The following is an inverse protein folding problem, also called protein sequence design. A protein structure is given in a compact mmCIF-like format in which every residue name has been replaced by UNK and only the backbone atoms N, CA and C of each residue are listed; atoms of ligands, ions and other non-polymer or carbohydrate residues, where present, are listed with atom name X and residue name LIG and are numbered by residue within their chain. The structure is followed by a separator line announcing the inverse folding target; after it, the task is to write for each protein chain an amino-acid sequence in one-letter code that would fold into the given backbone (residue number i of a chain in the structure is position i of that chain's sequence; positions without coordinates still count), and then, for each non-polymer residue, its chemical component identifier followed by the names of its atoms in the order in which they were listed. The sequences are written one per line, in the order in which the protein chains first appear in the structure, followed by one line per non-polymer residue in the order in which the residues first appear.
data_IF_592495565242
#
_entry.id   IF_592495565242
#
_cell.length_a   1.000
_cell.length_b   1.000
_cell.length_c   1.000
_cell.angle_alpha   90.00
_cell.angle_beta   90.00
_cell.angle_gamma   90.00
#
_symmetry.space_group_name_H-M   'P 1'
#
loop_
_entity.id
_entity.type
_entity.pdbx_description
1 polymer ?
#
# COMPACT_ATOMS: atom_id res chain seq x y z
N UNK A 1 -4.37 -77.82 20.28
CA UNK A 1 -4.19 -77.48 19.26
C UNK A 1 -4.50 -76.57 18.33
N UNK A 2 -5.30 -75.68 18.46
CA UNK A 2 -6.47 -75.27 17.00
C UNK A 2 -6.11 -73.87 17.25
N UNK A 3 -5.58 -73.34 15.62
CA UNK A 3 -5.34 -72.83 15.23
C UNK A 3 -6.29 -71.73 14.56
N UNK A 4 -6.67 -70.63 15.38
CA UNK A 4 -7.63 -69.65 15.51
C UNK A 4 -7.25 -68.90 13.82
N UNK A 5 -7.81 -68.53 12.58
CA UNK A 5 -7.64 -67.83 11.49
C UNK A 5 -8.82 -66.21 11.82
N UNK A 6 -8.15 -65.38 11.86
CA UNK A 6 -8.42 -63.86 12.08
C UNK A 6 -8.43 -63.59 10.17
N UNK A 7 -9.98 -63.16 10.59
CA UNK A 7 -10.61 -62.57 8.76
C UNK A 7 -10.35 -61.10 9.23
N UNK A 8 -9.76 -61.10 8.12
CA UNK A 8 -9.39 -58.84 7.93
C UNK A 8 -10.55 -58.65 7.14
N UNK A 9 -11.61 -57.95 7.81
CA UNK A 9 -12.83 -57.10 6.64
C UNK A 9 -12.19 -55.99 6.35
N UNK A 10 -11.81 -55.84 5.30
CA UNK A 10 -11.32 -54.48 4.65
C UNK A 10 -12.60 -53.49 4.17
N UNK A 11 -13.37 -52.59 5.02
CA UNK A 11 -13.96 -51.57 4.71
C UNK A 11 -13.41 -50.43 4.13
N UNK A 12 -14.25 -50.30 2.65
CA UNK A 12 -13.87 -49.48 1.77
C UNK A 12 -14.30 -48.20 2.34
N UNK A 13 -14.11 -47.47 3.12
CA UNK A 13 -14.77 -45.72 3.60
C UNK A 13 -14.86 -45.36 2.24
N UNK A 14 -15.70 -45.05 1.87
CA UNK A 14 -15.74 -43.85 1.00
C UNK A 14 -16.38 -42.57 1.77
N UNK A 15 -15.14 -41.87 1.39
CA UNK A 15 -15.28 -40.21 2.37
C UNK A 15 -15.71 -39.70 1.51
N UNK A 16 -16.97 -39.12 1.39
CA UNK A 16 -17.55 -38.02 1.10
C UNK A 16 -16.57 -36.73 1.30
N UNK A 17 -16.30 -36.07 0.95
CA UNK A 17 -15.44 -35.21 1.31
C UNK A 17 -16.78 -33.83 0.81
N UNK A 18 -17.23 -33.49 2.07
CA UNK A 18 -18.06 -32.37 1.98
C UNK A 18 -16.86 -31.19 1.09
N UNK A 19 -17.00 -30.82 -0.21
CA UNK A 19 -16.73 -29.37 -0.61
C UNK A 19 -17.56 -28.47 0.15
N UNK A 20 -17.11 -27.89 1.19
CA UNK A 20 -17.58 -26.59 1.25
C UNK A 20 -17.64 -25.77 0.27
N UNK A 21 -18.35 -25.04 -0.26
CA UNK A 21 -18.37 -23.84 -1.12
C UNK A 21 -17.90 -22.85 -0.49
N UNK A 22 -16.53 -22.99 -0.60
CA UNK A 22 -15.72 -21.24 -0.93
C UNK A 22 -16.76 -20.13 -1.05
N UNK A 23 -17.07 -19.78 0.50
CA UNK A 23 -17.79 -18.58 -0.11
C UNK A 23 -17.11 -17.26 -0.57
N UNK A 24 -17.66 -17.50 -1.67
CA UNK A 24 -16.56 -16.23 -2.51
C UNK A 24 -16.92 -14.78 -1.96
N UNK A 25 -15.61 -14.25 -0.78
CA UNK A 25 -15.78 -12.75 -0.44
C UNK A 25 -16.24 -12.05 -1.14
N UNK A 26 -17.45 -11.42 -1.20
CA UNK A 26 -17.75 -9.96 -1.76
C UNK A 26 -17.17 -8.76 -1.28
N UNK A 27 -16.34 -8.49 -1.92
CA UNK A 27 -15.32 -7.36 -1.60
C UNK A 27 -16.14 -5.88 -1.25
N UNK A 28 -17.16 -5.69 -1.88
CA UNK A 28 -18.11 -4.58 -1.94
C UNK A 28 -19.42 -4.99 -1.60
N UNK A 29 -20.01 -3.60 -0.72
CA UNK A 29 -21.60 -3.99 -0.70
C UNK A 29 -22.38 -2.58 -1.17
N UNK A 30 -23.64 -2.51 -2.06
CA UNK A 30 -23.94 -0.90 -1.63
C UNK A 30 -24.70 -1.17 -0.21
N UNK A 31 -24.30 0.42 -0.48
CA UNK A 31 -24.57 0.89 0.78
C UNK A 31 -26.54 1.33 0.64
N UNK A 32 -26.78 1.25 1.91
CA UNK A 32 -28.49 1.72 1.82
C UNK A 32 -28.39 2.93 1.61
N UNK A 33 -29.69 3.97 1.13
CA UNK A 33 -29.40 5.29 1.15
C UNK A 33 -29.93 6.16 2.08
N UNK A 34 -30.27 5.45 3.36
CA UNK A 34 -30.75 6.12 4.74
C UNK A 34 -29.37 5.73 5.30
N UNK A 35 -27.81 5.00 5.04
CA UNK A 35 -26.64 5.16 5.90
C UNK A 35 -25.88 5.84 4.92
N UNK A 36 -26.13 6.45 3.75
CA UNK A 36 -25.14 7.44 3.37
C UNK A 36 -25.73 9.17 3.42
N UNK A 37 -26.23 9.66 4.94
CA UNK A 37 -26.58 11.02 4.77
C UNK A 37 -25.26 11.77 5.56
N UNK A 38 -24.40 10.79 6.40
CA UNK A 38 -23.05 11.54 6.96
C UNK A 38 -22.10 11.37 6.12
N UNK A 39 -22.38 10.37 4.54
CA UNK A 39 -21.33 10.13 3.92
C UNK A 39 -20.76 11.20 2.90
N UNK A 40 -19.33 11.63 2.56
CA UNK A 40 -19.13 12.64 1.01
C UNK A 40 -18.55 13.74 1.71
N UNK A 41 -18.14 14.43 3.32
CA UNK A 41 -18.42 15.44 3.65
C UNK A 41 -16.63 15.86 3.55
N UNK A 42 -15.62 16.28 2.51
CA UNK A 42 -14.63 16.72 2.33
C UNK A 42 -14.16 17.98 2.87
N UNK A 43 -14.08 17.88 3.93
CA UNK A 43 -13.71 19.93 4.23
C UNK A 43 -12.23 19.61 3.93
N UNK A 44 -11.72 18.75 3.52
CA UNK A 44 -9.76 19.23 3.14
C UNK A 44 -9.86 20.08 1.63
N UNK A 45 -10.89 20.13 0.90
CA UNK A 45 -10.64 20.37 -0.38
C UNK A 45 -10.76 21.94 -0.09
N UNK A 46 -11.66 22.04 0.68
CA UNK A 46 -11.54 23.81 0.28
C UNK A 46 -10.97 24.52 1.76
N UNK A 47 -10.62 24.11 2.73
CA UNK A 47 -9.98 24.74 3.91
C UNK A 47 -9.74 25.70 4.29
N UNK A 48 -10.87 26.31 5.66
CA UNK A 48 -10.99 27.38 6.11
C UNK A 48 -10.01 27.74 6.70
N UNK A 49 -10.03 29.38 7.74
CA UNK A 49 -8.93 29.57 8.75
C UNK A 49 -7.67 29.07 8.23
N UNK A 50 -7.32 30.17 6.73
CA UNK A 50 -5.71 30.56 6.43
C UNK A 50 -4.86 29.54 5.95
N UNK A 51 -5.37 27.80 5.83
CA UNK A 51 -4.80 26.67 5.21
C UNK A 51 -5.70 26.67 3.86
N UNK A 52 -4.13 26.27 2.82
CA UNK A 52 -5.12 26.45 1.57
C UNK A 52 -5.76 25.15 1.56
N UNK A 53 -6.34 24.78 0.67
CA UNK A 53 -7.55 23.71 0.54
C UNK A 53 -6.24 23.06 -0.42
N UNK A 54 -6.85 21.38 -0.75
CA UNK A 54 -5.87 20.22 -1.49
C UNK A 54 -6.72 20.34 -2.96
N UNK A 55 -7.99 21.23 -3.37
CA UNK A 55 -8.69 20.75 -4.58
C UNK A 55 -7.53 20.76 -5.64
N UNK A 56 -6.62 20.96 -6.04
CA UNK A 56 -5.76 20.59 -7.11
C UNK A 56 -5.18 19.29 -6.68
N UNK A 57 -4.99 18.98 -5.83
CA UNK A 57 -3.94 17.58 -5.35
C UNK A 57 -5.66 16.47 -5.91
N UNK A 58 -6.54 17.01 -5.49
CA UNK A 58 -7.47 16.08 -5.97
C UNK A 58 -7.91 16.28 -7.52
N UNK A 59 -8.16 16.93 -8.01
CA UNK A 59 -8.02 17.04 -9.33
C UNK A 59 -6.80 16.50 -9.83
N UNK A 60 -5.88 16.52 -9.85
CA UNK A 60 -4.12 15.91 -10.26
C UNK A 60 -4.32 14.38 -10.23
N UNK A 61 -5.31 13.84 -8.87
CA UNK A 61 -4.89 12.64 -8.85
C UNK A 61 -6.27 11.83 -9.56
N UNK A 62 -7.16 12.65 -10.07
CA UNK A 62 -8.54 12.28 -10.92
C UNK A 62 -7.56 12.04 -12.01
N UNK A 63 -7.21 13.02 -12.64
CA UNK A 63 -6.35 13.34 -13.75
C UNK A 63 -5.38 11.81 -14.31
N UNK A 64 -4.58 11.94 -13.24
CA UNK A 64 -3.71 10.50 -12.89
C UNK A 64 -4.91 9.02 -12.89
N UNK A 65 -5.58 9.10 -12.14
CA UNK A 65 -6.78 7.66 -12.82
C UNK A 65 -7.09 7.47 -13.32
N UNK A 66 -7.30 8.73 -14.37
CA UNK A 66 -7.79 8.34 -16.09
C UNK A 66 -7.09 8.37 -17.03
N UNK A 67 -5.78 8.65 -16.64
CA UNK A 67 -4.80 8.76 -17.53
C UNK A 67 -4.54 7.24 -17.90
N UNK A 68 -4.64 5.98 -16.53
CA UNK A 68 -4.60 4.53 -16.38
C UNK A 68 -5.60 4.08 -16.86
N UNK A 69 -7.03 4.51 -16.41
CA UNK A 69 -7.97 4.06 -17.32
C UNK A 69 -8.28 3.74 -19.07
N UNK A 70 -7.46 4.68 -19.51
CA UNK A 70 -7.32 4.70 -20.60
C UNK A 70 -6.12 3.82 -21.31
N UNK A 71 -5.54 3.18 -20.44
CA UNK A 71 -4.40 2.41 -20.79
C UNK A 71 -4.84 1.08 -21.20
N UNK A 72 -4.31 0.16 -22.50
CA UNK A 72 -4.44 -0.98 -22.11
C UNK A 72 -4.54 -2.09 -20.89
N UNK A 73 -3.68 -1.81 -19.99
CA UNK A 73 -3.75 -2.61 -18.72
C UNK A 73 -5.10 -2.72 -17.60
N UNK A 74 -5.33 -0.88 -17.90
CA UNK A 74 -6.85 -1.24 -17.20
C UNK A 74 -7.97 -1.84 -17.69
N UNK A 75 -8.10 -1.81 -19.56
CA UNK A 75 -8.98 -3.01 -20.55
C UNK A 75 -8.50 -4.38 -19.58
N UNK A 76 -7.62 -4.69 -19.82
CA UNK A 76 -6.88 -6.05 -19.40
C UNK A 76 -7.54 -6.01 -17.50
N UNK A 77 -7.38 -5.41 -16.85
CA UNK A 77 -7.72 -5.27 -15.04
C UNK A 77 -9.25 -5.51 -15.05
N UNK A 78 -10.36 -4.58 -15.84
CA UNK A 78 -11.44 -4.58 -15.89
C UNK A 78 -12.05 -5.69 -16.39
N UNK A 79 -11.74 -6.70 -17.46
CA UNK A 79 -11.72 -7.69 -18.09
C UNK A 79 -11.99 -8.34 -17.08
N UNK A 80 -11.32 -8.87 -16.08
CA UNK A 80 -11.17 -10.09 -14.97
C UNK A 80 -12.02 -9.54 -13.56
N UNK A 81 -12.21 -8.15 -13.85
CA UNK A 81 -13.06 -7.82 -12.45
C UNK A 81 -14.05 -8.26 -11.78
N UNK A 82 -14.25 -9.04 -10.55
CA UNK A 82 -14.82 -9.74 -10.00
C UNK A 82 -16.38 -9.30 -9.67
N UNK A 83 -16.25 -7.98 -9.38
CA UNK A 83 -17.71 -7.18 -8.58
C UNK A 83 -18.49 -6.98 -10.16
N UNK A 84 -19.86 -7.29 -10.24
CA UNK A 84 -20.63 -7.50 -11.21
C UNK A 84 -20.71 -5.67 -10.78
N UNK A 85 -21.15 -5.06 -12.27
CA UNK A 85 -22.05 -4.15 -12.47
C UNK A 85 -20.70 -2.38 -12.21
N UNK A 86 -19.40 -2.50 -11.53
CA UNK A 86 -18.46 -2.25 -11.74
C UNK A 86 -17.47 -2.78 -12.96
N UNK A 87 -17.76 -1.69 -14.24
CA UNK A 87 -17.22 -1.48 -15.23
C UNK A 87 -15.98 -0.65 -15.39
N UNK A 88 -14.89 -0.64 -15.93
CA UNK A 88 -13.97 0.41 -16.41
C UNK A 88 -14.93 2.04 -17.11
N UNK A 89 -15.86 1.47 -17.82
CA UNK A 89 -16.57 2.65 -18.81
C UNK A 89 -17.39 3.03 -17.23
N UNK A 90 -18.17 2.75 -16.86
CA UNK A 90 -18.94 3.34 -15.56
C UNK A 90 -17.48 4.15 -14.67
N UNK A 91 -16.58 3.47 -14.15
CA UNK A 91 -15.61 4.39 -13.48
C UNK A 91 -15.11 5.48 -14.47
N UNK A 92 -14.66 5.34 -15.47
CA UNK A 92 -14.49 6.37 -16.09
C UNK A 92 -15.52 7.98 -16.16
N UNK A 93 -16.62 7.36 -16.31
CA UNK A 93 -18.26 8.60 -16.52
C UNK A 93 -18.33 8.69 -14.83
N UNK A 94 -18.38 8.23 -14.19
CA UNK A 94 -17.96 8.31 -12.26
C UNK A 94 -16.84 9.62 -12.13
N UNK A 95 -15.03 9.11 -12.55
CA UNK A 95 -14.44 10.17 -12.30
C UNK A 95 -14.60 11.63 -13.28
N UNK A 96 -15.34 11.41 -14.37
CA UNK A 96 -15.38 12.62 -15.30
C UNK A 96 -16.55 13.86 -14.97
N UNK A 97 -17.68 12.47 -14.22
CA UNK A 97 -18.80 13.35 -13.51
C UNK A 97 -18.01 14.37 -12.31
N UNK A 98 -17.72 13.01 -11.60
CA UNK A 98 -17.06 13.80 -10.17
C UNK A 98 -15.71 14.79 -10.18
N UNK A 99 -15.49 14.92 -11.66
CA UNK A 99 -14.21 15.95 -11.53
C UNK A 99 -15.16 17.25 -11.92
N UNK A 100 -16.32 17.20 -12.98
CA UNK A 100 -17.22 18.40 -12.97
C UNK A 100 -17.86 18.96 -11.48
N UNK A 101 -18.25 18.46 -10.52
CA UNK A 101 -19.07 18.34 -9.33
C UNK A 101 -17.64 19.07 -8.54
N UNK A 102 -16.61 18.94 -8.54
CA UNK A 102 -15.43 19.59 -7.90
C UNK A 102 -14.89 20.39 -8.00
N UNK A 103 -14.99 20.68 -9.30
CA UNK A 103 -14.90 22.27 -10.33
C UNK A 103 -16.25 23.26 -10.02
N UNK A 104 -17.26 23.09 -10.22
CA UNK A 104 -18.68 23.30 -9.96
C UNK A 104 -19.04 24.07 -8.26
N UNK A 105 -18.73 22.83 -6.91
CA UNK A 105 -19.13 23.20 -6.12
C UNK A 105 -18.13 24.11 -5.17
N UNK A 106 -18.57 25.04 -4.34
CA UNK A 106 -18.19 26.38 -3.90
C UNK A 106 -18.12 25.79 -2.26
N UNK A 107 -18.51 24.61 -1.68
CA UNK A 107 -18.43 24.56 -0.18
C UNK A 107 -18.30 22.72 -0.10
N UNK A 108 -17.75 22.09 0.53
CA UNK A 108 -17.83 20.87 1.10
C UNK A 108 -19.01 20.43 0.86
N UNK A 109 -20.06 20.86 1.45
CA UNK A 109 -21.54 20.85 2.16
C UNK A 109 -22.42 20.22 0.22
N UNK A 110 -22.17 21.49 -0.46
CA UNK A 110 -22.66 21.35 -2.24
C UNK A 110 -22.13 20.28 -2.75
N UNK A 111 -20.35 19.85 -2.87
CA UNK A 111 -19.95 19.01 -3.06
C UNK A 111 -20.90 17.63 -2.35
N UNK A 112 -21.10 17.13 -1.27
CA UNK A 112 -21.20 16.08 -0.48
C UNK A 112 -22.97 15.86 -1.18
N UNK A 113 -23.74 16.79 -1.29
CA UNK A 113 -25.06 16.58 -1.80
C UNK A 113 -25.49 16.27 -3.00
N UNK A 114 -24.61 16.91 -4.14
CA UNK A 114 -24.65 16.60 -5.33
C UNK A 114 -24.13 14.97 -5.57
N UNK A 115 -22.90 14.53 -4.56
CA UNK A 115 -22.30 13.57 -4.87
C UNK A 115 -23.26 12.15 -4.18
N UNK A 116 -24.15 12.56 -3.10
CA UNK A 116 -25.30 11.91 -2.96
C UNK A 116 -26.32 11.31 -3.11
N UNK A 117 -26.39 12.52 -4.16
CA UNK A 117 -27.70 12.41 -5.13
C UNK A 117 -27.36 11.53 -6.17
N UNK A 118 -26.01 12.23 -6.87
CA UNK A 118 -25.81 11.02 -8.39
C UNK A 118 -25.25 9.92 -8.17
N UNK A 119 -24.03 9.06 -7.00
CA UNK A 119 -23.62 8.24 -6.79
C UNK A 119 -24.15 7.08 -5.82
N UNK A 120 -23.59 5.70 -6.19
CA UNK A 120 -23.81 4.55 -5.20
C UNK A 120 -22.42 4.80 -4.77
N UNK A 121 -22.53 4.03 -3.22
CA UNK A 121 -21.44 4.02 -2.79
C UNK A 121 -21.43 2.60 -2.21
N UNK A 122 -20.46 1.77 -2.12
CA UNK A 122 -20.03 0.80 -2.03
C UNK A 122 -19.04 0.67 -1.31
N UNK A 123 -19.79 -0.38 -0.18
CA UNK A 123 -18.93 -0.14 1.39
C UNK A 123 -17.64 -1.53 1.09
N UNK A 124 -16.42 -1.12 1.58
CA UNK A 124 -15.97 -2.28 1.73
C UNK A 124 -16.04 -3.65 3.04
N UNK A 125 -15.95 -4.94 2.09
CA UNK A 125 -16.68 -5.93 3.38
C UNK A 125 -15.80 -5.76 4.86
N UNK A 126 -14.61 -5.26 4.50
CA UNK A 126 -13.51 -5.26 5.73
C UNK A 126 -12.96 -6.34 5.65
N UNK A 127 -12.18 -6.53 6.85
CA UNK A 127 -11.65 -8.04 7.73
C UNK A 127 -12.49 -8.87 8.43
N UNK A 128 -13.42 -8.27 8.73
CA UNK A 128 -14.64 -8.67 9.39
C UNK A 128 -15.82 -8.99 8.97
N UNK A 129 -15.83 -8.97 7.28
CA UNK A 129 -17.44 -8.88 6.89
C UNK A 129 -18.09 -7.75 7.19
N UNK A 130 -18.10 -6.98 8.13
CA UNK A 130 -18.59 -5.46 8.59
C UNK A 130 -18.58 -4.59 8.66
N UNK A 131 -17.04 -4.14 7.51
CA UNK A 131 -16.74 -3.14 7.17
C UNK A 131 -15.99 -2.60 7.72
N UNK A 132 -15.01 -2.95 8.58
CA UNK A 132 -13.91 -2.49 9.32
C UNK A 132 -12.54 -2.51 8.06
N UNK A 133 -11.90 -1.61 8.10
CA UNK A 133 -10.63 -1.20 7.33
C UNK A 133 -9.82 -1.01 7.92
N UNK A 134 -8.78 -1.45 8.01
CA UNK A 134 -7.11 -1.16 8.99
C UNK A 134 -6.52 -0.11 7.65
N UNK A 135 -6.65 0.84 8.43
CA UNK A 135 -5.31 1.88 7.96
C UNK A 135 -4.22 2.23 8.16
N UNK A 136 -3.38 2.36 7.58
CA UNK A 136 -1.88 2.77 7.51
C UNK A 136 -1.37 3.57 6.49
N UNK A 137 0.17 4.16 6.62
CA UNK A 137 0.34 4.89 5.65
C UNK A 137 2.03 4.67 5.67
N UNK A 138 1.77 5.27 3.93
CA UNK A 138 3.65 4.97 2.96
C UNK A 138 3.58 6.45 2.61
N UNK A 139 5.01 6.44 2.35
CA UNK A 139 5.48 7.40 2.12
C UNK A 139 7.19 7.25 1.31
N UNK A 140 7.16 8.03 0.64
CA UNK A 140 8.51 8.41 0.06
C UNK A 140 9.33 8.85 0.57
N UNK A 141 10.41 8.43 0.80
CA UNK A 141 11.22 8.67 2.27
C UNK A 141 12.79 9.35 1.90
N UNK A 142 13.05 10.65 1.92
CA UNK A 142 14.58 11.28 1.57
C UNK A 142 15.87 10.43 2.29
N UNK A 143 16.40 10.09 1.75
CA UNK A 143 17.70 10.14 1.98
C UNK A 143 19.22 10.44 1.47
N UNK A 144 20.45 10.50 1.84
CA UNK A 144 21.82 10.78 1.52
C UNK A 144 22.30 9.61 0.82
N UNK A 145 22.61 9.51 -0.31
CA UNK A 145 23.07 8.42 -0.94
C UNK A 145 24.66 8.32 -2.29
N UNK A 146 25.13 7.29 -2.10
CA UNK A 146 26.34 7.34 -3.03
C UNK A 146 26.41 6.70 -3.90
N UNK A 147 27.31 6.86 -5.04
CA UNK A 147 26.98 6.06 -6.15
C UNK A 147 27.86 4.91 -6.63
N UNK A 148 29.26 5.28 -5.53
CA UNK A 148 29.94 4.01 -5.61
C UNK A 148 30.33 3.95 -3.73
N UNK A 149 30.31 2.51 -3.30
CA UNK A 149 30.61 1.98 -2.26
C UNK A 149 32.11 2.89 -1.58
N UNK A 150 31.45 3.09 -0.65
CA UNK A 150 32.48 3.80 0.76
C UNK A 150 32.32 2.93 1.63
N UNK A 151 33.42 3.34 2.77
CA UNK A 151 33.36 3.42 3.98
C UNK A 151 32.04 3.72 4.75
N UNK A 152 31.69 4.80 4.27
CA UNK A 152 30.52 4.69 4.94
C UNK A 152 28.78 4.81 4.36
N UNK A 153 28.83 5.00 3.00
CA UNK A 153 27.66 4.18 2.20
C UNK A 153 27.90 2.86 1.51
N UNK A 154 27.89 1.60 2.73
CA UNK A 154 27.99 0.24 1.90
C UNK A 154 26.55 -0.38 1.67
N UNK A 155 25.25 0.23 1.69
CA UNK A 155 24.37 -0.73 1.58
C UNK A 155 23.72 -0.40 0.66
N UNK A 156 23.36 -1.16 -0.26
CA UNK A 156 23.07 -1.18 -2.06
C UNK A 156 21.41 -1.35 -1.86
N UNK A 157 21.14 -0.68 -2.73
CA UNK A 157 19.63 -0.33 -3.33
C UNK A 157 20.15 -1.70 -4.95
N UNK A 158 19.51 -2.37 -5.04
CA UNK A 158 20.01 -3.03 -6.55
C UNK A 158 18.68 -3.29 -7.64
N UNK A 159 19.40 -2.93 -8.93
CA UNK A 159 18.36 -3.51 -9.92
C UNK A 159 17.76 -4.43 -10.20
N UNK A 160 16.71 -4.75 -10.92
CA UNK A 160 15.95 -6.02 -11.38
C UNK A 160 17.06 -6.71 -11.72
N UNK A 161 17.48 -7.97 -12.05
CA UNK A 161 18.05 -8.69 -12.48
C UNK A 161 17.74 -8.96 -14.17
N UNK A 162 18.18 -8.58 -15.25
CA UNK A 162 18.17 -8.85 -16.15
C UNK A 162 17.39 -10.13 -16.90
N UNK A 163 17.94 -10.95 -16.15
CA UNK A 163 17.29 -12.68 -16.33
C UNK A 163 16.19 -12.81 -15.50
N UNK A 164 15.91 -12.04 -14.51
CA UNK A 164 15.00 -12.51 -13.12
C UNK A 164 13.83 -13.06 -13.57
N UNK A 165 12.69 -13.05 -14.56
CA UNK A 165 11.78 -13.59 -15.23
C UNK A 165 12.33 -15.75 -15.59
N UNK A 166 13.14 -15.88 -15.44
CA UNK A 166 14.00 -17.23 -15.63
C UNK A 166 14.44 -17.87 -14.50
N UNK A 167 14.46 -17.08 -13.12
CA UNK A 167 14.89 -17.47 -11.66
C UNK A 167 14.21 -18.74 -11.80
N UNK A 168 14.31 -19.34 -10.73
CA UNK A 168 14.21 -20.75 -10.17
C UNK A 168 12.79 -20.10 -9.83
N UNK A 169 11.32 -20.33 -9.22
CA UNK A 169 10.53 -20.70 -7.86
C UNK A 169 10.66 -21.34 -6.98
N UNK A 170 10.33 -21.14 -5.93
CA UNK A 170 10.18 -20.28 -4.99
C UNK A 170 11.89 -19.10 -5.25
N UNK A 171 11.57 -17.99 -5.67
CA UNK A 171 12.95 -17.58 -5.58
C UNK A 171 13.95 -17.02 -3.80
N UNK A 172 14.66 -16.79 -3.78
CA UNK A 172 15.84 -16.65 -3.40
C UNK A 172 15.21 -15.56 -1.95
N UNK A 173 15.12 -16.12 -0.68
CA UNK A 173 14.80 -15.24 0.28
C UNK A 173 16.09 -13.70 -0.02
N UNK A 174 15.47 -12.81 0.98
CA UNK A 174 16.17 -12.03 1.53
C UNK A 174 17.83 -12.40 1.99
N UNK A 175 17.73 -13.55 3.01
CA UNK A 175 18.95 -14.04 3.49
C UNK A 175 19.74 -14.56 2.80
N UNK A 176 19.09 -15.01 1.60
CA UNK A 176 20.08 -15.99 1.02
C UNK A 176 20.53 -14.63 -0.77
N UNK A 177 20.05 -13.66 -0.58
CA UNK A 177 20.08 -12.44 -1.77
C UNK A 177 21.36 -12.02 -1.06
N UNK A 178 21.06 -11.14 0.17
CA UNK A 178 22.36 -9.90 0.71
C UNK A 178 22.82 -10.36 1.69
N UNK A 179 22.82 -11.68 2.88
CA UNK A 179 23.20 -12.24 3.51
C UNK A 179 22.60 -11.66 4.71
N UNK A 180 22.89 -12.46 6.26
CA UNK A 180 22.49 -11.51 7.54
C UNK A 180 22.63 -10.45 7.94
N UNK A 181 24.14 -9.69 7.71
CA UNK A 181 24.18 -8.53 7.51
C UNK A 181 24.28 -7.27 6.63
N UNK A 182 23.46 -7.67 5.12
CA UNK A 182 22.76 -7.48 4.37
C UNK A 182 23.95 -6.72 3.48
N UNK A 183 25.41 -7.63 3.16
CA UNK A 183 26.65 -7.14 2.36
C UNK A 183 27.09 -8.70 2.38
N UNK A 184 27.15 -9.83 2.53
CA UNK A 184 27.33 -11.35 2.43
C UNK A 184 26.78 -12.03 1.64
N UNK A 185 25.96 -11.44 1.11
CA UNK A 185 25.07 -12.43 0.01
C UNK A 185 25.94 -13.45 -0.82
N UNK A 186 24.86 -14.36 -1.69
CA UNK A 186 25.09 -15.48 -2.94
C UNK A 186 26.03 -14.98 -3.59
N UNK A 187 26.22 -13.68 -4.03
CA UNK A 187 26.34 -13.02 -5.35
C UNK A 187 26.05 -12.93 -6.17
N UNK A 188 24.47 -13.01 -6.13
CA UNK A 188 23.70 -13.17 -7.50
C UNK A 188 23.43 -11.52 -8.18
N UNK A 189 23.45 -10.98 -6.67
CA UNK A 189 23.56 -9.30 -6.92
C UNK A 189 24.54 -8.68 -7.59
N UNK A 190 26.04 -9.43 -7.76
CA UNK A 190 26.90 -8.72 -7.80
C UNK A 190 26.86 -7.90 -9.25
N UNK A 191 27.18 -6.35 -9.24
CA UNK A 191 27.06 -5.75 -10.28
C UNK A 191 25.75 -4.77 -10.95
N UNK A 192 24.61 -5.17 -9.91
CA UNK A 192 23.52 -4.58 -10.06
C UNK A 192 23.21 -4.04 -9.47
N UNK A 193 23.80 -3.69 -8.45
CA UNK A 193 23.95 -2.30 -7.43
C UNK A 193 24.00 -0.64 -7.90
N UNK A 194 22.46 -0.05 -7.97
CA UNK A 194 22.57 0.88 -8.33
C UNK A 194 22.60 2.09 -7.67
N UNK A 195 23.12 2.14 -6.02
CA UNK A 195 23.24 3.05 -5.30
C UNK A 195 23.44 2.72 -3.88
N UNK A 196 24.08 3.26 -2.93
CA UNK A 196 24.53 3.23 -1.69
C UNK A 196 24.01 3.70 -0.76
N UNK A 197 23.42 3.16 -0.09
CA UNK A 197 22.76 4.19 1.42
C UNK A 197 23.91 3.95 2.81
N UNK A 198 23.88 4.77 3.20
CA UNK A 198 24.40 5.01 5.10
C UNK A 198 23.85 4.05 5.54
N UNK A 199 22.98 3.90 5.59
CA UNK A 199 22.32 2.51 6.89
C UNK A 199 21.54 1.78 6.29
N UNK A 200 21.63 0.64 7.06
CA UNK A 200 21.03 -0.55 6.64
C UNK A 200 19.63 -0.51 6.83
N UNK A 201 19.24 0.09 7.24
CA UNK A 201 17.77 -0.13 8.30
C UNK A 201 17.07 1.58 6.82
N UNK A 202 17.56 2.35 6.33
CA UNK A 202 17.58 2.80 5.22
C UNK A 202 17.20 2.21 3.70
N UNK A 203 17.90 1.43 3.29
CA UNK A 203 18.09 0.75 2.20
C UNK A 203 16.86 -0.31 2.54
N UNK A 204 16.47 -0.87 3.54
CA UNK A 204 15.10 -1.91 3.76
C UNK A 204 13.93 -1.02 4.07
N UNK A 205 13.76 0.22 4.57
CA UNK A 205 12.33 1.03 4.36
C UNK A 205 12.68 1.47 2.91
N UNK A 206 13.46 1.88 2.31
CA UNK A 206 13.18 1.97 0.84
C UNK A 206 12.94 0.69 0.26
N UNK A 207 13.04 -0.51 0.42
CA UNK A 207 12.46 -1.67 0.23
C UNK A 207 10.87 -1.71 0.42
N UNK A 208 10.22 -1.30 1.41
CA UNK A 208 8.82 -1.40 2.37
C UNK A 208 8.44 -0.72 1.03
N UNK A 209 8.87 0.68 1.11
CA UNK A 209 8.14 2.06 1.04
C UNK A 209 7.78 2.09 -0.35
N UNK A 210 8.95 1.48 -1.68
CA UNK A 210 8.68 1.12 -3.05
C UNK A 210 9.73 2.29 -4.18
N UNK A 211 9.95 3.27 -3.02
CA UNK A 211 10.52 4.85 -3.90
C UNK A 211 11.10 5.14 -2.87
N UNK A 212 11.98 6.05 -3.49
CA UNK A 212 13.15 7.33 -2.36
C UNK A 212 13.31 8.03 -3.14
N UNK A 213 13.64 9.33 -2.58
CA UNK A 213 14.43 10.48 -3.19
C UNK A 213 15.59 10.88 -2.46
N UNK A 214 16.57 10.27 -3.52
CA UNK A 214 18.22 10.46 -2.81
C UNK A 214 18.69 11.68 -3.26
N UNK A 215 19.40 11.95 -1.89
CA UNK A 215 20.28 13.37 -1.97
C UNK A 215 21.52 12.71 -2.21
N UNK A 216 22.16 12.82 -3.42
CA UNK A 216 23.78 12.03 -3.91
C UNK A 216 24.73 12.84 -3.33
N UNK A 217 25.85 12.34 -2.67
CA UNK A 217 27.32 12.78 -2.18
C UNK A 217 27.86 13.72 -3.18
N UNK A 218 27.24 13.65 -4.46
CA UNK A 218 27.71 14.61 -5.52
C UNK A 218 27.13 16.04 -6.05
N UNK A 219 26.41 16.26 -4.74
CA UNK A 219 25.12 17.16 -4.99
C UNK A 219 23.87 16.96 -5.93
N UNK A 220 24.41 15.77 -6.46
CA UNK A 220 22.85 15.20 -7.41
C UNK A 220 21.97 15.21 -6.32
N UNK A 221 20.20 15.26 -7.36
CA UNK A 221 19.13 14.34 -6.40
C UNK A 221 18.64 13.16 -7.70
N UNK A 222 19.17 12.16 -6.91
CA UNK A 222 18.46 10.40 -7.72
C UNK A 222 17.22 10.13 -7.14
N UNK A 223 16.52 10.11 -8.08
CA UNK A 223 14.92 9.28 -7.31
C UNK A 223 15.00 7.84 -8.03
N UNK A 224 14.39 6.75 -7.03
CA UNK A 224 14.63 5.57 -7.46
C UNK A 224 12.72 4.84 -7.16
N UNK A 225 12.15 4.52 -8.31
CA UNK A 225 11.36 3.54 -8.17
C UNK A 225 11.12 1.93 -8.06
N UNK A 226 10.17 1.20 -7.83
CA UNK A 226 10.09 -0.06 -7.60
C UNK A 226 10.36 -0.85 -9.43
N UNK A 227 10.93 -1.55 -9.67
CA UNK A 227 11.50 -2.40 -10.69
C UNK A 227 10.77 -4.06 -10.93
N UNK A 228 10.62 -4.38 -9.34
CA UNK A 228 10.22 -5.89 -9.22
C UNK A 228 10.56 -6.50 -7.83
N UNK A 229 10.07 -7.65 -7.76
CA UNK A 229 10.03 -7.49 -6.35
C UNK A 229 10.38 -9.72 -6.04
N UNK A 230 10.83 -10.37 -5.28
CA UNK A 230 10.80 -12.04 -4.93
C UNK A 230 9.22 -12.15 -5.32
N UNK A 231 8.99 -13.62 -4.98
CA UNK A 231 7.45 -14.24 -4.86
C UNK A 231 7.48 -14.70 -3.64
N UNK A 232 8.72 -13.99 -2.52
CA UNK A 232 8.80 -14.43 -1.38
C UNK A 232 7.33 -13.82 -0.56
N UNK A 233 6.49 -13.72 0.42
CA UNK A 233 5.65 -13.10 1.23
C UNK A 233 6.64 -12.09 2.20
N UNK A 234 5.54 -11.30 2.01
CA UNK A 234 5.79 -9.97 3.18
C UNK A 234 5.52 -10.38 4.62
N UNK A 235 6.92 -10.10 5.57
CA UNK A 235 6.72 -10.32 6.81
C UNK A 235 7.27 -9.16 7.65
N UNK A 236 6.47 -8.89 8.08
CA UNK A 236 6.19 -7.51 9.04
C UNK A 236 7.58 -7.44 10.03
N UNK A 237 8.56 -6.49 9.54
CA UNK A 237 9.93 -6.60 10.63
C UNK A 237 9.08 -6.39 12.66
N UNK A 238 8.62 -5.38 12.43
CA UNK A 238 7.68 -4.93 13.54
C UNK A 238 6.88 -5.70 14.24
N UNK A 239 6.53 -6.31 13.33
CA UNK A 239 5.45 -7.74 13.99
C UNK A 239 5.97 -8.99 14.52
N UNK A 240 7.76 -9.16 14.04
CA UNK A 240 8.60 -10.33 14.70
C UNK A 240 9.25 -9.70 16.03
N UNK A 241 9.37 -8.06 16.26
CA UNK A 241 9.56 -7.57 17.17
C UNK A 241 8.60 -7.58 18.41
N UNK A 242 7.16 -7.66 17.96
CA UNK A 242 6.18 -7.88 19.68
C UNK A 242 6.31 -9.38 19.29
N UNK A 243 6.02 -10.49 18.60
CA UNK A 243 6.52 -11.78 18.29
C UNK A 243 7.57 -11.92 19.53
N UNK A 244 8.86 -11.53 19.34
CA UNK A 244 9.92 -11.61 20.69
C UNK A 244 9.55 -11.40 22.10
N UNK A 245 8.31 -10.35 22.07
CA UNK A 245 8.53 -9.75 23.07
C UNK A 245 9.10 -8.29 23.28
N UNK A 246 10.04 -7.85 22.56
CA UNK A 246 10.62 -6.81 22.11
C UNK A 246 9.75 -5.41 21.99
N UNK A 247 8.92 -5.27 21.86
CA UNK A 247 7.48 -4.14 21.43
C UNK A 247 6.19 -4.73 22.11
N UNK A 248 5.45 -4.25 22.37
CA UNK A 248 4.24 -4.01 22.68
C UNK A 248 3.44 -3.86 21.40
N UNK A 249 2.43 -4.87 20.88
CA UNK A 249 1.17 -4.67 19.88
C UNK A 249 0.75 -3.00 19.96
N UNK A 250 0.50 -2.49 20.84
CA UNK A 250 -0.62 -1.33 20.78
C UNK A 250 0.54 0.15 20.65
N UNK A 251 1.68 -0.64 20.49
CA UNK A 251 2.36 0.66 21.08
C UNK A 251 3.22 0.44 19.18
N UNK A 252 3.27 -0.58 18.30
CA UNK A 252 3.69 -0.66 17.60
C UNK A 252 3.23 0.88 16.18
N UNK A 253 4.79 1.31 16.15
CA UNK A 253 4.78 2.37 15.08
C UNK A 253 5.88 2.42 14.19
N UNK A 254 5.82 3.03 12.85
CA UNK A 254 7.18 3.23 12.53
C UNK A 254 8.25 4.02 13.06
N UNK A 255 8.06 4.86 13.50
CA UNK A 255 8.87 5.58 14.58
C UNK A 255 9.37 4.67 15.97
N UNK A 256 8.67 3.73 16.32
CA UNK A 256 9.37 3.28 17.26
C UNK A 256 10.06 1.98 16.81
N UNK A 257 9.52 1.51 15.60
CA UNK A 257 10.87 0.65 14.84
C UNK A 257 11.80 0.84 14.75
N UNK A 258 12.24 2.37 14.22
CA UNK A 258 13.57 2.41 13.86
C UNK A 258 14.26 3.30 15.07
N UNK A 259 13.54 3.62 16.01
CA UNK A 259 14.00 3.94 16.87
C UNK A 259 14.46 2.66 18.01
N UNK A 260 13.90 1.63 17.95
CA UNK A 260 14.38 0.39 18.52
C UNK A 260 15.47 0.03 17.80
N UNK A 261 15.89 0.02 16.66
CA UNK A 261 17.05 -0.19 15.68
C UNK A 261 18.59 0.73 15.46
N UNK A 262 17.67 1.90 16.15
CA UNK A 262 19.15 3.14 15.90
C UNK A 262 19.73 2.61 17.52
N UNK A 263 18.38 2.07 18.79
CA UNK A 263 19.35 1.87 19.18
C UNK A 263 20.20 0.78 19.73
N UNK A 264 20.07 -0.30 19.37
CA UNK A 264 20.51 -1.61 19.22
C UNK A 264 20.70 -2.03 17.26
N UNK A 265 21.77 -1.37 16.70
CA UNK A 265 21.61 -1.87 15.28
C UNK A 265 22.14 -3.27 15.24
N UNK A 266 22.97 -3.90 15.83
CA UNK A 266 23.40 -5.52 15.46
C UNK A 266 21.35 -6.49 15.97
N UNK A 267 20.32 -6.38 16.02
CA UNK A 267 19.52 -6.77 15.99
C UNK A 267 19.03 -6.29 14.79
N UNK A 268 19.25 -5.61 14.10
CA UNK A 268 19.34 -5.49 12.01
C UNK A 268 19.39 -7.08 11.46
N UNK A 269 20.35 -7.28 12.12
CA UNK A 269 21.03 -8.54 11.28
C UNK A 269 20.63 -10.08 11.80
N UNK A 270 19.14 -10.60 12.61
CA UNK A 270 18.60 -11.25 13.28
C UNK A 270 17.48 -10.61 12.64
N UNK A 271 16.58 -9.62 12.60
CA UNK A 271 15.20 -9.58 12.52
C UNK A 271 14.82 -9.07 10.62
N UNK A 272 15.87 -8.49 10.02
CA UNK A 272 15.63 -7.91 8.62
C UNK A 272 15.22 -9.25 7.75
N UNK A 273 16.26 -10.33 7.84
CA UNK A 273 16.66 -11.47 7.09
C UNK A 273 15.19 -12.15 7.33
N UNK A 274 14.20 -11.99 8.76
CA UNK A 274 13.08 -12.46 8.85
C UNK A 274 11.85 -12.12 8.04
N UNK A 275 12.08 -10.87 6.84
CA UNK A 275 11.48 -10.66 5.66
C UNK A 275 11.77 -11.63 4.48
N UNK A 276 11.81 -12.78 4.47
CA UNK A 276 12.46 -13.08 3.22
C UNK A 276 12.02 -12.54 1.71
N UNK A 277 10.80 -11.45 1.53
CA UNK A 277 10.72 -10.64 0.24
C UNK A 277 12.41 -9.47 -0.16
N UNK A 278 12.41 -9.29 -1.26
CA UNK A 278 13.13 -8.91 -1.76
C UNK A 278 12.73 -7.88 -2.99
N UNK A 279 13.35 -6.53 -3.04
CA UNK A 279 12.45 -5.70 -3.60
C UNK A 279 13.80 -5.14 -4.50
N UNK A 280 13.83 -5.16 -5.92
CA UNK A 280 14.64 -4.30 -7.24
C UNK A 280 13.99 -2.95 -7.10
N UNK A 281 14.86 -1.92 -7.53
CA UNK A 281 15.13 -0.64 -8.41
C UNK A 281 15.32 -0.41 -9.56
N UNK A 282 14.83 0.56 -9.90
CA UNK A 282 15.53 1.54 -11.22
C UNK A 282 15.51 3.20 -11.04
N UNK A 283 16.46 3.59 -11.77
CA UNK A 283 16.14 4.83 -11.62
C UNK A 283 15.36 5.78 -12.28
N UNK A 284 14.51 6.94 -11.46
CA UNK A 284 13.50 7.68 -12.44
C UNK A 284 13.41 9.22 -13.15
N UNK A 285 14.50 9.31 -12.92
CA UNK A 285 15.32 10.67 -12.98
C UNK A 285 14.18 11.69 -13.33
N UNK A 286 13.64 11.86 -11.59
CA UNK A 286 13.40 12.64 -11.09
C UNK A 286 11.95 12.99 -11.09
N UNK A 287 11.37 11.55 -11.86
CA UNK A 287 10.00 11.64 -11.41
C UNK A 287 9.41 11.50 -10.07
N UNK A 288 7.83 11.96 -9.79
CA UNK A 288 7.24 11.62 -8.66
C UNK A 288 7.07 10.12 -8.47
N UNK A 289 6.81 9.79 -7.43
CA UNK A 289 6.63 8.59 -6.28
C UNK A 289 5.40 8.25 -7.83
N UNK A 290 5.55 6.75 -7.93
CA UNK A 290 4.64 6.35 -8.86
C UNK A 290 3.94 4.63 -8.32
N UNK A 291 2.45 4.73 -8.42
CA UNK A 291 1.64 3.65 -7.84
C UNK A 291 2.06 2.75 -9.21
N UNK A 292 1.46 1.31 -8.42
CA UNK A 292 1.12 -0.17 -9.38
C UNK A 292 0.51 0.45 -10.23
N UNK A 293 -0.61 1.22 -10.46
CA UNK A 293 -0.84 1.88 -12.02
C UNK A 293 -0.22 1.92 -12.44
N UNK A 294 1.11 2.62 -12.59
CA UNK A 294 2.47 3.18 -13.34
C UNK A 294 1.78 4.90 -13.71
N UNK A 295 0.74 5.37 -12.97
CA UNK A 295 0.91 6.65 -12.63
C UNK A 295 1.45 7.73 -11.37
N UNK A 296 1.74 8.41 -10.90
CA UNK A 296 2.34 9.29 -9.82
C UNK A 296 1.23 9.04 -8.82
N UNK A 297 1.40 9.01 -7.65
CA UNK A 297 0.57 8.76 -6.65
C UNK A 297 0.41 10.14 -6.11
N UNK A 298 -0.32 11.13 -5.22
CA UNK A 298 -0.72 12.32 -4.52
C UNK A 298 -1.05 11.98 -3.28
N UNK A 299 0.10 13.15 -2.79
CA UNK A 299 -0.14 12.86 -1.30
C UNK A 299 -1.46 13.03 -0.61
N UNK A 300 -1.92 12.03 0.28
CA UNK A 300 -3.33 11.96 0.93
C UNK A 300 -4.28 11.90 0.33
N UNK A 301 -3.89 11.82 -1.56
CA UNK A 301 -5.16 11.39 -2.32
C UNK A 301 -5.09 10.00 -3.43
N UNK A 302 -4.12 9.93 -3.04
CA UNK A 302 -3.83 8.16 -3.28
C UNK A 302 -3.95 6.99 -1.94
N UNK A 303 -4.64 6.14 -2.66
CA UNK A 303 -4.44 5.14 -1.71
C UNK A 303 -3.60 3.72 -2.45
N UNK A 304 -3.51 2.41 -1.37
CA UNK A 304 -2.90 1.38 -1.85
C UNK A 304 -4.02 -0.12 -1.49
N UNK A 305 -4.43 -0.53 -2.10
CA UNK A 305 -5.32 -1.95 -1.90
C UNK A 305 -5.10 -2.95 -2.28
N UNK A 306 -5.87 -3.91 -2.09
CA UNK A 306 -5.50 -5.19 -3.08
C UNK A 306 -6.35 -5.20 -4.27
N UNK A 307 -5.72 -5.07 -5.12
CA UNK A 307 -6.32 -4.88 -7.08
C UNK A 307 -6.65 -6.18 -7.36
N UNK A 308 -6.93 -6.96 -6.99
CA UNK A 308 -7.11 -8.21 -6.97
C UNK A 308 -8.88 -8.51 -6.62
N UNK A 309 -9.50 -7.80 -5.76
CA UNK A 309 -10.52 -7.25 -4.80
C UNK A 309 -10.99 -6.12 -5.19
N UNK A 310 -10.28 -4.78 -5.50
CA UNK A 310 -10.65 -3.45 -5.35
C UNK A 310 -10.74 -2.97 -6.77
N UNK A 311 -11.38 -2.08 -7.07
CA UNK A 311 -11.23 -1.43 -8.94
C UNK A 311 -10.42 -0.46 -9.11
N UNK A 312 -9.38 -0.82 -9.42
CA UNK A 312 -8.81 -0.10 -9.68
C UNK A 312 -8.26 1.43 -10.49
N UNK A 313 -8.06 2.54 -10.12
CA UNK A 313 -8.02 3.88 -10.35
C UNK A 313 -9.35 4.46 -9.83
N UNK A 314 -10.31 3.87 -9.67
CA UNK A 314 -11.80 4.22 -9.08
C UNK A 314 -11.22 5.29 -8.02
N UNK A 315 -13.09 5.96 -7.64
CA UNK A 315 -12.84 6.72 -7.13
C UNK A 315 -13.03 6.43 -5.25
N UNK A 316 -12.68 6.37 -4.48
CA UNK A 316 -12.93 6.08 -3.29
C UNK A 316 -13.09 7.04 -2.02
N UNK A 317 -14.05 6.79 -0.88
CA UNK A 317 -14.40 7.77 -0.21
C UNK A 317 -13.45 7.02 1.21
N UNK A 318 -12.54 7.72 2.07
CA UNK A 318 -12.33 6.95 3.74
C UNK A 318 -12.56 7.78 4.60
N UNK A 319 -12.59 6.71 5.74
CA UNK A 319 -13.71 7.49 6.78
C UNK A 319 -12.38 6.72 8.01
N UNK A 320 -11.51 7.77 7.84
CA UNK A 320 -9.71 7.03 8.76
C UNK A 320 -9.57 8.02 9.61
N UNK A 321 -8.69 7.96 11.02
CA UNK A 321 -8.03 8.87 11.59
C UNK A 321 -6.36 9.10 10.81
N UNK A 322 -6.15 10.10 10.90
CA UNK A 322 -4.98 10.58 10.11
C UNK A 322 -4.53 11.60 11.35
N UNK A 323 -2.72 11.70 11.40
CA UNK A 323 -2.25 12.58 12.17
C UNK A 323 -1.89 13.81 11.46
N UNK A 324 -2.51 14.81 12.09
CA UNK A 324 -2.09 16.33 11.61
C UNK A 324 -1.42 17.12 12.61
N UNK A 325 -0.84 18.23 12.09
CA UNK A 325 -0.33 19.29 13.35
C UNK A 325 -1.12 19.93 14.09
N UNK A 326 -0.29 19.94 14.88
CA UNK A 326 -1.07 21.07 16.21
C UNK A 326 -1.12 22.00 16.02
N UNK A 327 -1.33 22.84 17.03
CA UNK A 327 -0.76 24.07 17.36
C UNK A 327 0.59 24.38 17.98
N UNK A 328 1.42 23.15 18.70
CA UNK A 328 2.28 23.43 19.43
C UNK A 328 3.38 22.54 18.54
N UNK A 329 2.83 22.15 17.40
CA UNK A 329 3.64 21.07 16.78
C UNK A 329 3.64 19.65 16.55
N UNK A 330 2.76 19.21 17.51
CA UNK A 330 2.52 17.74 18.08
C UNK A 330 1.79 17.16 16.87
N UNK A 331 1.81 16.04 16.60
CA UNK A 331 0.93 15.50 15.77
C UNK A 331 -0.66 14.60 16.87
N UNK A 332 -1.51 15.13 16.33
CA UNK A 332 -2.99 14.46 16.79
C UNK A 332 -3.65 14.32 15.72
N UNK A 333 -4.30 12.70 16.09
CA UNK A 333 -5.18 12.12 15.49
C UNK A 333 -6.32 12.70 15.33
N UNK A 334 -6.89 12.88 14.11
CA UNK A 334 -7.88 13.41 13.60
C UNK A 334 -8.93 12.73 12.72
N UNK A 335 -10.40 12.50 13.09
CA UNK A 335 -11.00 11.75 11.97
C UNK A 335 -11.29 12.68 10.91
N UNK A 336 -11.24 11.78 9.83
CA UNK A 336 -11.12 12.67 8.53
C UNK A 336 -12.39 11.73 7.41
N UNK A 337 -13.23 12.88 6.92
CA UNK A 337 -13.87 12.54 5.67
C UNK A 337 -13.46 12.55 3.94
N UNK A 338 -12.48 11.99 3.22
CA UNK A 338 -11.59 11.82 2.30
C UNK A 338 -12.16 11.32 1.51
N UNK A 339 -12.12 12.33 -0.19
CA UNK A 339 -11.72 11.19 -1.33
C UNK A 339 -10.52 11.00 -1.91
N UNK A 340 -10.23 9.76 -2.39
CA UNK A 340 -8.97 9.03 -2.57
C UNK A 340 -9.06 8.53 -3.59
N UNK A 341 -8.02 8.15 -4.39
CA UNK A 341 -8.19 7.42 -5.77
C UNK A 341 -7.70 6.56 -5.52
N UNK A 342 -8.01 5.31 -5.75
CA UNK A 342 -7.20 3.76 -6.21
C UNK A 342 -6.16 3.46 -6.31
N UNK A 343 -4.75 4.08 -6.64
CA UNK A 343 -3.62 3.90 -7.17
C UNK A 343 -2.63 3.16 -7.32
N UNK A 344 -2.77 2.48 -6.05
CA UNK A 344 -1.70 1.58 -5.84
C UNK A 344 -1.69 0.12 -5.23
N UNK A 345 -0.67 -0.32 -4.58
CA UNK A 345 -0.94 -1.74 -4.07
C UNK A 345 0.31 -1.99 -3.50
N UNK A 346 0.51 -2.93 -2.43
CA UNK A 346 1.51 -3.06 -1.75
C UNK A 346 1.55 -4.77 -1.02
N UNK A 347 2.80 -5.30 -1.30
CA UNK A 347 3.19 -6.63 -0.77
C UNK A 347 2.05 -7.24 0.58
N UNK A 348 1.94 -6.59 1.61
CA UNK A 348 1.22 -6.29 2.43
C UNK A 348 -0.28 -6.10 2.67
N UNK A 349 -0.45 -5.72 1.50
CA UNK A 349 -1.98 -5.09 1.16
C UNK A 349 -2.94 -5.94 1.00
N UNK A 350 -3.37 -6.83 1.40
CA UNK A 350 -4.37 -8.11 1.07
C UNK A 350 -5.87 -8.26 1.80
N UNK A 351 -6.55 -8.68 1.01
CA UNK A 351 -8.12 -8.42 1.35
C UNK A 351 -9.01 -7.11 1.46
N UNK A 352 -10.29 -7.38 1.98
CA UNK A 352 -10.96 -6.09 1.50
C UNK A 352 -10.97 -4.91 2.59
N UNK A 353 -10.71 -5.51 3.76
CA UNK A 353 -10.19 -4.78 5.32
C UNK A 353 -8.58 -4.25 5.11
N UNK A 354 -8.00 -3.93 4.00
CA UNK A 354 -6.41 -3.07 4.18
C UNK A 354 -6.52 -1.96 3.15
N UNK A 355 -5.74 -0.71 3.87
CA UNK A 355 -5.57 0.56 3.08
C UNK A 355 -4.55 0.84 3.59
N UNK A 356 -3.54 1.10 2.95
CA UNK A 356 -1.91 2.69 2.91
C UNK A 356 -2.71 3.47 1.82
N UNK A 357 -2.20 5.01 2.75
CA UNK A 357 -2.51 6.00 1.86
C UNK A 357 -0.86 6.93 1.83
N UNK A 358 -0.82 7.27 0.93
CA UNK A 358 -0.05 7.61 0.03
C UNK A 358 0.24 9.32 1.22
N UNK A 359 1.33 9.68 1.88
CA UNK A 359 1.54 10.74 3.27
C UNK A 359 2.43 11.61 2.48
N UNK A 360 2.83 11.17 1.19
CA UNK A 360 3.82 12.24 0.58
C UNK A 360 5.11 12.09 0.68
N UNK A 361 6.02 12.94 0.36
CA UNK A 361 7.82 12.99 0.55
C UNK A 361 8.29 13.73 1.35
N UNK A 362 9.52 13.21 1.93
CA UNK A 362 10.43 13.83 3.32
C UNK A 362 9.86 12.85 4.24
N UNK A 363 10.41 13.96 5.72
CA UNK A 363 10.45 13.32 6.92
C UNK A 363 8.84 13.45 7.46
N UNK A 364 8.32 15.07 7.09
CA UNK A 364 7.26 15.27 7.96
C UNK A 364 6.27 13.70 7.29
N UNK A 365 6.16 13.75 5.66
CA UNK A 365 5.15 13.26 5.27
C UNK A 365 5.75 11.31 6.12
N UNK A 366 6.82 10.92 6.23
CA UNK A 366 7.32 9.89 6.89
C UNK A 366 6.33 9.83 8.29
N UNK A 367 6.54 11.11 9.02
CA UNK A 367 6.33 11.02 10.56
C UNK A 367 4.98 10.53 10.84
N UNK A 368 4.02 11.14 9.63
CA UNK A 368 2.19 11.42 9.64
C UNK A 368 2.21 9.89 8.85
N UNK A 369 3.07 9.27 8.09
CA UNK A 369 2.68 8.18 8.08
C UNK A 369 2.89 6.87 8.41
N UNK A 370 4.10 6.95 9.50
CA UNK A 370 4.56 5.99 11.20
C UNK A 370 3.80 5.80 11.58
N UNK A 371 2.81 6.94 11.72
CA UNK A 371 1.39 7.01 12.94
C UNK A 371 0.33 7.04 12.47
N UNK A 372 0.01 6.32 11.38
CA UNK A 372 -1.65 5.85 10.78
C UNK A 372 -1.50 4.41 11.30
N UNK A 373 -2.09 4.09 12.12
CA UNK A 373 -2.72 2.57 12.52
C UNK A 373 -4.09 2.49 13.16
N UNK A 374 -4.72 2.79 12.14
CA UNK A 374 -6.49 3.15 12.80
C UNK A 374 -7.54 2.13 11.92
N UNK A 375 -8.32 1.64 12.56
CA UNK A 375 -9.63 1.21 11.69
C UNK A 375 -10.48 2.51 11.10
N UNK A 376 -11.23 1.88 10.14
CA UNK A 376 -11.92 3.04 9.90
C UNK A 376 -13.09 1.93 8.40
N UNK A 377 -12.98 3.12 7.79
CA UNK A 377 -14.38 2.90 6.71
C UNK A 377 -13.77 3.17 4.95
N UNK A 378 -13.91 2.13 3.71
CA UNK A 378 -13.51 2.50 2.78
C UNK A 378 -14.92 2.41 2.23
N UNK A 379 -14.98 3.22 1.19
CA UNK A 379 -16.61 3.36 0.17
C UNK A 379 -15.91 3.47 -1.37
N UNK A 380 -16.15 2.79 -1.87
CA UNK A 380 -16.11 3.25 -3.90
C UNK A 380 -17.12 3.97 -4.29
N UNK A 381 -17.49 4.86 -4.91
CA UNK A 381 -18.32 5.69 -5.41
C UNK A 381 -18.51 5.82 -6.97
N UNK A 382 -19.77 5.34 -7.50
CA UNK A 382 -20.02 4.95 -9.09
C UNK A 382 -21.23 5.47 -9.32
N UNK A 383 -21.20 6.78 -10.75
CA UNK A 383 -22.43 7.28 -10.70
C UNK A 383 -23.21 6.25 -11.02
N UNK A 384 -24.99 6.63 -10.61
CA UNK A 384 -25.82 6.01 -10.93
C UNK A 384 -25.93 5.64 -12.13
N UNK A 385 -26.83 4.82 -12.63
CA UNK A 385 -27.02 4.25 -14.14
C UNK A 385 -28.16 5.12 -14.55
#
# INVERSE_FOLDING_TARGET
MIKTLASVALSLGIAFGSFLPVLSIVPLQVVSPDRQEELGLDEQIWRNSGQKGDRQALLTAIDHSMSYLRSPRAITAYRRYPVRGITRDRVIRSLERFRELVLSSNSPEELQAAVREEFVFYRATGKDGRGTVGFTGYFEPTYTASRVPTQEYRYPLYRLPPNFSRWSRPHPTRLQLEGADGLSGDGRLRGLELVWLRYRLEAFLVQIQGSARLQMTDGSIMTVGFAGKTDRPYRSVGRELVNDGKMNLAGLTLPRVIEYFDSSPEELNRYLPRNPGFVFFRETGGAAATGSLSVPVTAERSIATDKSLMPPGALALIHAQIPFPSRNGELEQRQVSRYVLDQDTGGAIRGPGRVDIFMGTGTEAGERAGRINSNGELYYLLLKN
#
